data_IF_188703444527
#
_entry.id   IF_188703444527
#
_cell.length_a   1.000
_cell.length_b   1.000
_cell.length_c   1.000
_cell.angle_alpha   90.00
_cell.angle_beta   90.00
_cell.angle_gamma   90.00
#
_symmetry.space_group_name_H-M   'P 1'
#
loop_
_entity.id
_entity.type
_entity.pdbx_description
1 polymer ?
#
# COMPACT_ATOMS: atom_id res chain seq x y z
N UNK A 1 12.58 -6.17 4.66
CA UNK A 1 11.83 -7.69 4.86
C UNK A 1 11.91 -8.63 3.23
N UNK A 2 12.51 -9.25 2.88
CA UNK A 2 12.43 -10.40 1.63
C UNK A 2 11.97 -11.64 2.27
N UNK A 3 11.23 -12.11 1.54
CA UNK A 3 10.59 -13.43 1.74
C UNK A 3 10.45 -14.28 0.56
N UNK A 4 11.00 -15.77 0.40
CA UNK A 4 11.12 -16.30 -0.55
C UNK A 4 9.51 -16.64 -1.13
N UNK A 5 9.67 -16.95 -2.64
CA UNK A 5 8.18 -17.22 -3.30
C UNK A 5 9.12 -18.05 -4.35
N UNK A 6 8.66 -19.61 -4.25
CA UNK A 6 9.78 -20.29 -4.96
C UNK A 6 11.01 -20.24 -5.11
N UNK A 7 11.20 -20.34 -6.48
CA UNK A 7 12.88 -20.39 -6.71
C UNK A 7 13.88 -18.54 -5.92
N UNK A 8 12.97 -17.68 -5.64
CA UNK A 8 13.21 -16.35 -5.94
C UNK A 8 13.02 -15.76 -4.96
N UNK A 9 13.93 -14.84 -4.17
CA UNK A 9 13.74 -13.74 -2.73
C UNK A 9 12.86 -12.62 -3.55
N UNK A 10 11.38 -12.30 -3.10
CA UNK A 10 11.07 -11.05 -2.85
C UNK A 10 10.69 -10.39 -1.68
N UNK A 11 10.68 -8.87 -2.01
CA UNK A 11 10.40 -8.06 -1.05
C UNK A 11 9.07 -7.64 -0.82
N UNK A 12 9.02 -7.78 0.65
CA UNK A 12 7.36 -8.16 1.43
C UNK A 12 7.16 -7.41 1.93
N UNK A 13 8.38 -6.54 2.53
CA UNK A 13 8.14 -5.00 3.62
C UNK A 13 9.54 -4.26 2.99
N UNK A 14 8.78 -2.52 3.73
CA UNK A 14 10.32 -1.64 3.48
C UNK A 14 10.11 -1.28 5.08
N UNK A 15 11.22 -1.35 5.68
CA UNK A 15 11.47 -0.42 7.00
C UNK A 15 11.91 0.91 6.41
N UNK A 16 11.10 1.97 7.18
CA UNK A 16 11.41 3.55 7.36
C UNK A 16 12.34 3.55 8.52
N UNK A 17 13.58 3.92 8.32
CA UNK A 17 14.44 4.51 9.63
C UNK A 17 14.59 3.25 10.52
N UNK A 18 14.53 1.57 10.05
CA UNK A 18 15.06 0.15 10.21
C UNK A 18 13.95 0.15 11.19
N UNK A 19 12.66 0.57 11.66
CA UNK A 19 11.94 0.26 12.36
C UNK A 19 10.62 0.07 12.23
N UNK A 20 10.19 1.22 11.36
CA UNK A 20 8.87 1.81 11.04
C UNK A 20 8.57 0.59 9.75
N UNK A 21 7.88 -0.73 9.50
CA UNK A 21 7.12 -1.20 8.92
C UNK A 21 6.06 -0.27 8.00
N UNK A 22 6.25 -0.14 6.87
CA UNK A 22 5.61 0.46 5.77
C UNK A 22 3.82 -0.02 5.32
N UNK A 23 4.09 -1.94 5.22
CA UNK A 23 3.46 -2.83 4.99
C UNK A 23 1.93 -2.64 6.45
N UNK A 24 2.61 -2.87 7.52
CA UNK A 24 1.82 -2.54 9.20
C UNK A 24 1.59 -0.92 8.96
N UNK A 25 1.92 0.45 8.61
CA UNK A 25 1.97 1.57 8.15
C UNK A 25 0.44 1.47 7.52
N UNK A 26 0.51 1.12 6.52
CA UNK A 26 -0.77 1.05 5.07
C UNK A 26 -1.69 0.12 5.68
N UNK A 27 -1.66 -0.82 6.54
CA UNK A 27 -2.49 -1.70 7.24
C UNK A 27 -3.52 -0.69 8.12
N UNK A 28 -2.66 0.17 8.83
CA UNK A 28 -3.27 1.24 10.03
C UNK A 28 -3.96 1.80 9.42
N UNK A 29 -3.45 2.46 8.31
CA UNK A 29 -4.09 3.49 7.70
C UNK A 29 -5.67 3.19 6.67
N UNK A 30 -5.88 2.27 6.44
CA UNK A 30 -6.32 1.38 5.49
C UNK A 30 -7.40 0.79 6.77
N UNK A 31 -7.22 -0.17 8.07
CA UNK A 31 -8.52 -0.47 8.72
C UNK A 31 -9.56 0.02 8.91
N UNK A 32 -9.74 1.43 8.93
CA UNK A 32 -10.90 2.15 9.14
C UNK A 32 -11.89 1.92 8.41
N UNK A 33 -11.08 2.18 6.98
CA UNK A 33 -12.07 2.23 5.66
C UNK A 33 -12.23 0.65 5.57
N UNK A 34 -11.94 -0.28 5.76
CA UNK A 34 -12.54 -1.75 5.61
C UNK A 34 -13.17 -2.12 6.68
N UNK A 35 -13.30 -1.59 7.75
CA UNK A 35 -14.27 -1.87 9.11
C UNK A 35 -15.74 -1.37 8.83
N UNK A 36 -15.68 0.11 8.24
CA UNK A 36 -17.06 0.91 7.45
C UNK A 36 -16.90 0.26 6.46
N UNK A 37 -16.43 0.24 5.43
CA UNK A 37 -17.16 -0.23 3.96
C UNK A 37 -16.73 -1.34 3.16
N UNK A 38 -16.21 -1.91 4.01
CA UNK A 38 -15.84 -3.26 3.68
C UNK A 38 -14.44 -3.58 3.05
N UNK A 39 -14.60 -4.45 1.90
CA UNK A 39 -13.60 -4.91 0.79
C UNK A 39 -14.09 -4.24 -0.08
N UNK A 40 -14.88 -3.87 -0.89
CA UNK A 40 -15.32 -3.15 -1.90
C UNK A 40 -15.28 -1.77 -1.35
N UNK A 41 -15.46 -0.61 -0.88
CA UNK A 41 -14.96 0.23 -0.11
C UNK A 41 -13.38 0.40 -0.08
N UNK A 42 -12.72 -0.35 0.19
CA UNK A 42 -11.06 -0.20 0.38
C UNK A 42 -10.83 -0.44 -1.07
N UNK A 43 -10.73 -1.42 -1.81
CA UNK A 43 -10.69 -1.60 -3.07
C UNK A 43 -10.68 -0.24 -4.15
N UNK A 44 -12.09 0.48 -3.91
CA UNK A 44 -12.01 2.06 -4.41
C UNK A 44 -11.35 2.90 -4.01
N UNK A 45 -10.70 3.23 -2.70
CA UNK A 45 -9.87 4.05 -2.03
C UNK A 45 -8.85 3.67 -2.52
N UNK A 46 -7.92 2.64 -2.84
CA UNK A 46 -6.67 1.97 -3.22
C UNK A 46 -7.16 2.81 -4.53
N UNK A 47 -7.64 2.74 -5.36
CA UNK A 47 -7.84 3.00 -7.12
C UNK A 47 -7.83 4.48 -6.75
N UNK A 48 -8.69 5.17 -6.00
CA UNK A 48 -8.74 6.88 -6.10
C UNK A 48 -7.19 7.37 -6.14
N UNK A 49 -6.68 6.76 -4.97
CA UNK A 49 -4.70 6.75 -4.76
C UNK A 49 -3.81 6.69 -5.86
N UNK A 50 -4.24 5.59 -6.42
CA UNK A 50 -3.10 5.24 -7.55
C UNK A 50 -3.97 5.90 -8.64
N UNK A 51 -4.85 6.50 -8.73
CA UNK A 51 -5.88 7.70 -10.00
C UNK A 51 -4.71 8.97 -9.80
N UNK A 52 -4.93 9.50 -8.47
CA UNK A 52 -4.19 10.66 -8.02
C UNK A 52 -2.66 10.87 -8.03
N UNK A 53 -2.07 9.76 -7.88
CA UNK A 53 -0.87 10.02 -8.29
C UNK A 53 -0.29 9.56 -9.47
N UNK A 54 -1.15 8.84 -9.96
CA UNK A 54 -1.01 8.67 -12.01
C UNK A 54 -1.23 9.84 -12.47
N UNK A 55 -2.44 10.70 -11.94
CA UNK A 55 -2.60 11.74 -12.97
C UNK A 55 -2.07 12.91 -12.07
N UNK A 56 -1.50 13.14 -11.14
CA UNK A 56 -0.39 14.32 -10.84
C UNK A 56 0.89 13.81 -11.26
N UNK A 57 1.62 12.69 -11.35
CA UNK A 57 2.40 12.47 -12.49
C UNK A 57 2.44 13.05 -13.88
N UNK A 58 1.04 12.96 -13.97
CA UNK A 58 1.08 13.03 -15.81
C UNK A 58 1.19 14.53 -16.05
N UNK A 59 0.90 15.57 -14.75
CA UNK A 59 1.06 16.94 -15.08
C UNK A 59 1.37 17.69 -14.71
N UNK A 60 2.77 17.42 -14.46
CA UNK A 60 3.98 17.34 -13.96
C UNK A 60 5.40 17.40 -14.95
N UNK A 61 4.87 17.10 -16.13
CA UNK A 61 5.53 16.73 -17.28
C UNK A 61 5.38 17.70 -18.51
#
# INVERSE_FOLDING_TARGET
MMRRNGDGWLISDIYLDGAISEVATRRSEFAAILRTDGVDGLIAALNRKADMLTGTTARSF
#
